data_IF_358928490671
#
_entry.id   IF_358928490671
#
_cell.length_a   1.000
_cell.length_b   1.000
_cell.length_c   1.000
_cell.angle_alpha   90.00
_cell.angle_beta   90.00
_cell.angle_gamma   90.00
#
_symmetry.space_group_name_H-M   'P 1'
#
loop_
_entity.id
_entity.type
_entity.pdbx_description
1 polymer ?
#
# COMPACT_ATOMS: atom_id res chain seq x y z
N UNK A 1 7.43 42.52 0.45
CA UNK A 1 7.79 41.27 -0.13
C UNK A 1 7.41 40.23 1.30
N UNK A 2 6.00 39.89 2.03
CA UNK A 2 6.30 38.77 2.94
C UNK A 2 7.04 37.59 2.65
N UNK A 3 8.03 37.75 4.13
CA UNK A 3 8.59 36.36 3.67
C UNK A 3 7.26 35.43 4.73
N UNK A 4 6.94 34.66 3.87
CA UNK A 4 6.03 33.48 3.66
C UNK A 4 7.06 32.60 4.80
N UNK A 5 6.81 32.34 5.70
CA UNK A 5 7.28 31.43 6.56
C UNK A 5 6.73 29.92 6.31
N UNK A 6 7.22 29.48 5.30
CA UNK A 6 6.71 27.93 5.21
C UNK A 6 6.71 27.21 6.74
N UNK A 7 8.31 26.99 7.36
CA UNK A 7 7.62 25.87 8.58
C UNK A 7 7.78 26.98 9.91
N UNK A 8 6.91 26.41 10.56
CA UNK A 8 6.66 26.80 11.65
C UNK A 8 8.29 25.91 13.14
N UNK A 9 9.25 26.75 13.67
CA UNK A 9 9.76 26.44 13.93
C UNK A 9 9.56 26.60 15.59
N UNK A 10 9.20 25.11 16.61
CA UNK A 10 9.38 25.32 17.93
C UNK A 10 10.45 25.06 18.76
N UNK A 11 11.12 25.79 19.48
CA UNK A 11 12.28 25.48 20.16
C UNK A 11 12.08 25.22 21.63
N UNK A 12 12.37 23.81 21.68
CA UNK A 12 11.96 23.07 23.25
C UNK A 12 13.35 22.87 23.73
N UNK A 13 14.37 23.54 23.59
CA UNK A 13 15.85 23.07 24.03
C UNK A 13 16.12 23.89 25.32
N UNK A 14 16.10 23.31 26.47
CA UNK A 14 16.41 23.76 27.66
C UNK A 14 15.03 23.68 28.58
N UNK A 15 14.08 23.59 28.01
CA UNK A 15 12.68 24.09 28.51
C UNK A 15 12.39 22.50 28.85
N UNK A 16 11.99 22.76 30.51
CA UNK A 16 11.42 21.09 31.26
C UNK A 16 9.77 20.83 31.38
N UNK A 17 9.55 20.82 29.97
CA UNK A 17 8.21 20.60 30.25
C UNK A 17 7.15 18.72 30.54
N UNK A 18 6.44 19.47 30.99
CA UNK A 18 5.21 18.27 31.12
C UNK A 18 4.71 17.35 29.67
N UNK A 19 4.20 16.36 30.14
CA UNK A 19 3.85 16.07 28.70
C UNK A 19 2.54 16.32 28.55
N UNK A 20 1.78 16.81 29.11
CA UNK A 20 0.60 18.02 28.68
C UNK A 20 0.99 19.31 27.81
N UNK A 21 2.01 19.57 28.25
CA UNK A 21 2.79 20.97 27.67
C UNK A 21 3.09 20.70 26.10
N UNK A 22 3.89 19.43 26.61
CA UNK A 22 5.03 18.86 25.17
C UNK A 22 3.67 18.54 23.99
N UNK A 23 2.71 17.96 24.34
CA UNK A 23 1.55 17.38 23.21
C UNK A 23 0.97 18.57 23.22
N UNK A 24 0.90 19.81 23.73
CA UNK A 24 -0.39 21.18 23.59
C UNK A 24 1.24 22.03 22.22
N UNK A 25 2.36 21.82 22.38
CA UNK A 25 3.46 22.40 21.78
C UNK A 25 3.84 21.83 20.48
N UNK A 26 3.37 20.38 20.16
CA UNK A 26 3.68 19.75 19.04
C UNK A 26 2.26 19.91 18.02
N UNK A 27 2.06 20.53 17.02
CA UNK A 27 1.15 20.70 15.89
C UNK A 27 0.75 19.01 15.83
N UNK A 28 -0.88 18.57 16.08
CA UNK A 28 -1.21 17.55 15.60
C UNK A 28 -2.03 17.78 14.00
N UNK A 29 -2.35 16.63 13.74
CA UNK A 29 -3.44 16.32 12.28
C UNK A 29 -4.69 16.83 13.34
N UNK A 30 -5.80 18.05 12.78
CA UNK A 30 -6.76 18.33 13.25
C UNK A 30 -8.17 17.64 13.11
N UNK A 31 -7.77 16.65 12.22
CA UNK A 31 -8.70 15.29 11.55
C UNK A 31 -8.51 14.28 12.17
N UNK A 32 -9.66 14.12 13.29
CA UNK A 32 -10.01 12.95 14.07
C UNK A 32 -10.07 12.01 12.90
N UNK A 33 -10.19 10.67 13.49
CA UNK A 33 -10.37 8.98 13.14
C UNK A 33 -11.86 8.95 12.88
N UNK A 34 -12.39 9.76 13.64
CA UNK A 34 -14.34 10.12 13.61
C UNK A 34 -14.77 10.14 12.03
N UNK A 35 -14.33 11.81 12.04
CA UNK A 35 -14.21 12.41 10.74
C UNK A 35 -14.15 11.70 9.14
N UNK A 36 -12.83 11.00 9.46
CA UNK A 36 -12.42 10.63 8.17
C UNK A 36 -13.47 9.03 7.93
N UNK A 37 -13.98 8.52 9.18
CA UNK A 37 -14.89 7.62 8.92
C UNK A 37 -16.11 8.11 8.33
N UNK A 38 -16.80 8.62 8.92
CA UNK A 38 -17.82 9.43 8.50
C UNK A 38 -17.33 9.53 7.19
N UNK A 39 -17.00 10.41 6.51
CA UNK A 39 -16.63 10.85 5.05
C UNK A 39 -16.76 9.59 4.35
N UNK A 40 -15.89 8.24 5.06
CA UNK A 40 -15.46 7.03 3.87
C UNK A 40 -16.62 6.38 4.07
N UNK A 41 -17.64 6.29 5.26
CA UNK A 41 -18.76 5.00 5.44
C UNK A 41 -19.51 4.97 4.47
N UNK A 42 -20.26 6.31 3.95
CA UNK A 42 -21.23 6.27 2.82
C UNK A 42 -20.17 5.52 1.58
N UNK A 43 -19.00 5.75 1.03
CA UNK A 43 -18.13 5.13 -0.27
C UNK A 43 -18.50 3.47 0.02
N UNK A 44 -17.89 3.27 1.42
CA UNK A 44 -18.09 1.62 1.49
C UNK A 44 -19.51 0.59 1.43
N UNK A 45 -20.65 1.49 2.02
CA UNK A 45 -21.77 1.23 1.98
C UNK A 45 -21.80 1.16 0.32
N UNK A 46 -22.12 1.96 -0.22
CA UNK A 46 -22.03 2.70 -1.83
C UNK A 46 -21.57 1.05 -2.70
N UNK A 47 -20.48 0.96 -2.40
CA UNK A 47 -19.44 -0.08 -3.39
C UNK A 47 -20.18 -1.37 -2.58
N UNK A 48 -20.51 -1.75 -1.33
CA UNK A 48 -20.75 -2.65 -0.87
C UNK A 48 -22.53 -3.31 -1.49
N UNK A 49 -23.23 -2.41 -1.33
CA UNK A 49 -24.42 -2.00 -2.56
C UNK A 49 -24.58 -2.28 -3.96
N UNK A 50 -23.73 -1.83 -4.65
CA UNK A 50 -23.66 -1.24 -6.15
C UNK A 50 -22.75 -2.24 -6.73
N UNK A 51 -21.14 -2.70 -6.14
CA UNK A 51 -20.29 -2.89 -6.13
C UNK A 51 -19.48 -2.23 -7.16
N UNK A 52 -19.41 -2.72 -8.71
CA UNK A 52 -18.58 -2.21 -9.48
C UNK A 52 -19.13 -1.36 -10.05
N UNK A 53 -20.50 -0.92 -10.47
CA UNK A 53 -20.90 0.24 -10.68
C UNK A 53 -20.30 1.36 -9.81
N UNK A 54 -20.66 1.71 -8.65
CA UNK A 54 -20.45 2.41 -7.50
C UNK A 54 -18.67 2.70 -7.73
N UNK A 55 -17.72 1.89 -8.00
CA UNK A 55 -16.39 2.19 -7.91
C UNK A 55 -16.04 2.74 -9.41
N UNK A 56 -16.93 2.80 -10.57
CA UNK A 56 -16.96 3.43 -11.50
C UNK A 56 -17.17 4.98 -11.37
N UNK A 57 -18.05 5.37 -10.56
CA UNK A 57 -19.02 6.23 -10.02
C UNK A 57 -18.08 6.90 -9.64
N UNK A 58 -17.38 6.34 -8.60
CA UNK A 58 -16.35 7.36 -7.89
C UNK A 58 -14.92 7.34 -8.60
N UNK A 59 -14.53 6.63 -9.10
CA UNK A 59 -13.34 6.95 -9.85
C UNK A 59 -13.27 7.95 -11.08
N UNK A 60 -14.76 8.11 -11.75
CA UNK A 60 -15.09 9.19 -12.52
C UNK A 60 -15.25 10.49 -11.45
N UNK A 61 -15.73 10.30 -10.19
CA UNK A 61 -15.85 11.22 -9.34
C UNK A 61 -14.49 12.27 -8.97
N UNK A 62 -13.46 11.23 -8.43
CA UNK A 62 -12.50 11.71 -7.59
C UNK A 62 -10.77 11.72 -8.86
N UNK A 63 -11.59 11.03 -9.64
CA UNK A 63 -10.00 10.66 -10.54
C UNK A 63 -10.35 11.24 -12.04
N UNK A 64 -11.35 11.53 -12.27
CA UNK A 64 -12.26 12.38 -13.54
C UNK A 64 -11.63 10.95 -14.83
N UNK A 65 -11.75 10.15 -14.65
CA UNK A 65 -12.04 9.21 -15.34
C UNK A 65 -12.72 7.86 -15.09
N UNK A 66 -13.75 7.60 -16.37
CA UNK A 66 -14.47 6.51 -15.90
C UNK A 66 -13.71 4.55 -16.86
N UNK A 67 -12.91 4.02 -15.93
CA UNK A 67 -12.20 3.03 -16.23
C UNK A 67 -12.87 1.95 -16.62
N UNK A 68 -12.30 1.18 -18.12
CA UNK A 68 -13.10 0.38 -18.74
C UNK A 68 -13.58 -1.13 -18.27
N UNK A 69 -11.99 -1.21 -17.41
CA UNK A 69 -12.00 -2.58 -16.76
C UNK A 69 -11.59 -1.75 -15.12
N UNK A 70 -12.09 -2.40 -14.64
CA UNK A 70 -11.72 -2.54 -12.64
C UNK A 70 -10.26 -3.40 -12.02
N UNK A 71 -10.28 -4.14 -13.19
CA UNK A 71 -9.16 -5.38 -13.00
C UNK A 71 -8.16 -5.12 -14.24
N UNK A 72 -7.08 -4.98 -13.93
CA UNK A 72 -6.09 -3.77 -15.07
C UNK A 72 -5.59 -5.53 -16.27
N UNK A 73 -6.10 -5.76 -17.66
CA UNK A 73 -5.85 -6.59 -18.17
C UNK A 73 -4.38 -7.12 -17.76
N UNK A 74 -4.24 -8.32 -18.08
CA UNK A 74 -2.96 -8.91 -18.02
C UNK A 74 -1.89 -8.97 -19.01
N UNK A 75 -2.72 -8.46 -20.48
CA UNK A 75 -1.64 -8.48 -21.63
C UNK A 75 -1.37 -6.83 -21.06
N UNK A 76 -1.46 -5.90 -20.30
CA UNK A 76 -1.18 -3.97 -20.60
C UNK A 76 -0.09 -4.32 -19.44
N UNK A 77 -0.04 -5.13 -18.44
CA UNK A 77 0.83 -5.89 -17.15
C UNK A 77 2.27 -6.20 -18.15
N UNK A 78 1.90 -7.16 -19.00
CA UNK A 78 3.00 -7.91 -20.14
C UNK A 78 4.22 -6.60 -20.53
N UNK A 79 2.69 -5.82 -21.32
CA UNK A 79 3.65 -4.69 -22.51
C UNK A 79 4.19 -3.85 -21.11
N UNK A 80 3.98 -3.72 -20.04
CA UNK A 80 4.35 -2.45 -19.03
C UNK A 80 6.17 -2.79 -18.54
N UNK A 81 6.28 -4.19 -18.83
CA UNK A 81 7.58 -4.79 -18.36
C UNK A 81 8.25 -4.88 -19.73
N UNK A 82 7.76 -5.11 -20.95
CA UNK A 82 8.71 -5.12 -21.90
C UNK A 82 8.43 -3.71 -22.46
N UNK A 83 7.91 -2.73 -21.94
CA UNK A 83 8.54 -0.99 -22.15
C UNK A 83 9.40 -0.44 -21.68
N UNK A 84 9.58 -1.49 -19.94
CA UNK A 84 10.40 -1.20 -19.00
C UNK A 84 11.76 -0.42 -19.31
N UNK A 85 12.54 0.84 -18.77
CA UNK A 85 13.50 0.99 -19.38
C UNK A 85 14.64 -0.42 -18.28
N UNK A 86 16.08 -0.35 -18.87
CA UNK A 86 16.91 -1.77 -18.40
C UNK A 86 17.00 -1.18 -17.26
N UNK A 87 17.61 -0.07 -17.02
CA UNK A 87 18.07 0.28 -15.74
C UNK A 87 16.90 0.77 -14.30
N UNK A 88 15.86 0.92 -14.93
CA UNK A 88 14.43 1.28 -13.85
C UNK A 88 14.50 -0.31 -13.91
N UNK A 89 14.25 -1.36 -14.70
CA UNK A 89 13.82 -2.60 -14.34
C UNK A 89 15.09 -3.64 -13.46
N UNK A 90 16.40 -3.50 -13.33
CA UNK A 90 17.31 -3.70 -12.47
C UNK A 90 17.34 -3.09 -11.61
N UNK A 91 16.90 -1.51 -11.46
CA UNK A 91 16.49 -1.41 -9.61
C UNK A 91 15.56 -1.51 -8.96
N UNK A 92 14.75 -2.03 -9.85
CA UNK A 92 13.46 -2.87 -9.32
C UNK A 92 13.58 -4.30 -8.42
N UNK A 93 14.37 -5.08 -9.50
CA UNK A 93 15.01 -6.50 -9.18
C UNK A 93 15.66 -6.49 -7.97
N UNK A 94 16.41 -5.43 -7.70
CA UNK A 94 17.33 -5.30 -6.72
C UNK A 94 16.61 -4.68 -5.48
N UNK A 95 15.76 -3.93 -5.52
CA UNK A 95 15.36 -3.60 -4.29
C UNK A 95 14.19 -4.55 -3.99
N UNK A 96 13.58 -5.80 -5.28
CA UNK A 96 12.96 -6.84 -4.65
C UNK A 96 13.62 -7.95 -3.90
N UNK A 97 15.00 -7.99 -4.25
CA UNK A 97 16.19 -8.67 -3.79
C UNK A 97 16.35 -8.45 -2.28
N UNK A 98 16.39 -7.02 -2.01
CA UNK A 98 16.60 -6.60 -0.97
C UNK A 98 15.50 -6.70 0.17
N UNK A 99 14.42 -6.47 -0.07
CA UNK A 99 13.23 -6.63 0.37
C UNK A 99 13.20 -8.45 0.77
N UNK A 100 13.03 -9.28 0.10
CA UNK A 100 13.26 -10.36 0.38
C UNK A 100 13.83 -11.15 1.37
N UNK A 101 15.33 -10.37 0.88
CA UNK A 101 16.34 -11.10 2.20
C UNK A 101 15.83 -10.89 3.66
N UNK A 102 15.51 -9.31 3.59
CA UNK A 102 15.11 -9.21 5.02
C UNK A 102 13.34 -9.44 5.64
N UNK A 103 12.65 -9.65 4.62
CA UNK A 103 11.60 -10.26 5.13
C UNK A 103 11.32 -11.75 5.39
N UNK A 104 12.26 -12.34 4.91
CA UNK A 104 12.40 -13.73 4.91
C UNK A 104 13.06 -14.16 6.40
N UNK A 105 13.41 -13.13 7.15
CA UNK A 105 14.37 -13.41 8.17
C UNK A 105 13.71 -12.72 9.39
N UNK A 106 12.33 -12.18 8.92
CA UNK A 106 11.31 -11.72 9.89
C UNK A 106 10.02 -12.46 10.07
N UNK A 107 10.39 -13.64 9.33
CA UNK A 107 9.24 -15.14 9.45
C UNK A 107 9.76 -15.39 10.86
N UNK A 108 8.97 -15.59 11.33
CA UNK A 108 9.25 -16.43 12.82
C UNK A 108 8.77 -17.90 12.78
N UNK A 109 9.58 -18.46 13.33
CA UNK A 109 9.58 -19.72 13.45
C UNK A 109 8.50 -20.65 14.50
N UNK A 110 7.99 -21.40 14.15
CA UNK A 110 7.06 -22.53 14.77
C UNK A 110 7.55 -23.27 15.67
N UNK A 111 7.48 -23.37 16.68
CA UNK A 111 8.16 -23.71 18.20
C UNK A 111 6.97 -24.50 18.91
N UNK A 112 7.34 -25.71 19.89
CA UNK A 112 6.27 -25.86 20.84
C UNK A 112 7.01 -26.44 22.29
N UNK A 113 6.59 -26.93 23.24
CA UNK A 113 6.90 -27.23 24.54
C UNK A 113 6.23 -28.40 24.66
N UNK A 114 6.93 -29.40 25.24
CA UNK A 114 6.52 -30.64 25.95
C UNK A 114 6.26 -30.39 27.19
N UNK A 115 4.74 -30.32 27.52
CA UNK A 115 4.63 -30.28 28.99
C UNK A 115 5.08 -31.47 30.02
N UNK A 116 4.18 -32.53 29.73
CA UNK A 116 4.27 -33.66 30.38
C UNK A 116 3.81 -34.61 28.81
N UNK A 117 3.90 -36.04 29.83
CA UNK A 117 3.30 -37.00 28.64
C UNK A 117 2.38 -37.05 27.87
N UNK A 118 2.71 -37.13 26.42
CA UNK A 118 1.17 -36.60 26.16
C UNK A 118 0.48 -35.17 25.61
N UNK A 119 1.40 -34.18 26.69
CA UNK A 119 0.79 -32.91 26.62
C UNK A 119 1.97 -32.18 25.96
N UNK A 120 1.28 -31.45 25.12
CA UNK A 120 2.38 -30.80 24.54
C UNK A 120 1.72 -29.19 23.79
N UNK A 121 1.76 -27.97 24.06
CA UNK A 121 1.36 -26.86 23.45
C UNK A 121 2.43 -26.35 22.30
N UNK A 122 2.18 -25.81 20.87
CA UNK A 122 2.74 -25.84 19.99
C UNK A 122 2.13 -24.08 19.89
N UNK A 123 2.95 -23.24 18.87
CA UNK A 123 2.75 -22.07 18.13
C UNK A 123 3.05 -22.24 17.00
N UNK A 124 2.14 -21.61 16.08
CA UNK A 124 2.45 -21.96 14.61
C UNK A 124 1.86 -20.34 14.14
N UNK A 125 2.42 -20.03 13.26
CA UNK A 125 2.17 -19.02 12.44
C UNK A 125 1.49 -19.22 11.01
N UNK A 126 0.22 -18.55 10.97
CA UNK A 126 -0.70 -19.44 9.83
C UNK A 126 -0.67 -18.01 8.74
N UNK A 127 -0.47 -18.27 7.40
CA UNK A 127 -1.09 -16.49 6.85
C UNK A 127 -1.84 -16.61 6.59
N UNK A 128 -2.91 -15.93 6.40
CA UNK A 128 -3.78 -14.86 5.72
C UNK A 128 -3.92 -15.60 4.56
N UNK A 129 -5.35 -16.10 4.29
CA UNK A 129 -5.75 -16.89 2.53
C UNK A 129 -5.42 -15.74 1.35
N UNK A 130 -5.86 -14.37 1.98
CA UNK A 130 -5.52 -13.35 0.89
C UNK A 130 -5.86 -11.89 1.55
N UNK A 131 -5.06 -11.05 0.64
CA UNK A 131 -4.76 -9.77 0.96
C UNK A 131 -4.74 -8.47 -0.23
N UNK A 132 -5.77 -7.82 0.36
CA UNK A 132 -5.56 -6.28 -0.18
C UNK A 132 -5.00 -5.26 -0.36
N UNK A 133 -4.05 -4.76 -1.03
CA UNK A 133 -2.97 -3.58 -0.82
C UNK A 133 -3.37 -2.90 -1.54
N UNK A 134 -2.92 -1.59 -0.73
CA UNK A 134 -3.34 -0.32 -1.36
C UNK A 134 -1.57 0.45 -1.86
N UNK A 135 -1.60 0.70 -3.23
CA UNK A 135 -0.42 1.23 -2.99
C UNK A 135 -0.70 2.84 -3.69
N UNK A 136 -0.35 3.81 -3.25
CA UNK A 136 -0.69 5.65 -3.85
C UNK A 136 -0.18 5.88 -5.32
N UNK A 137 -0.65 6.82 -5.41
CA UNK A 137 -0.73 7.11 -6.93
C UNK A 137 -0.81 9.03 -7.02
N UNK A 138 -1.23 9.13 -8.18
CA UNK A 138 -1.43 10.63 -8.79
C UNK A 138 0.17 11.53 -8.87
N UNK A 139 0.45 12.06 -7.67
CA UNK A 139 1.53 13.25 -8.29
C UNK A 139 3.09 12.38 -8.70
N UNK A 140 3.18 11.50 -8.07
CA UNK A 140 4.42 10.25 -7.88
C UNK A 140 4.24 9.13 -8.14
N UNK A 141 5.43 8.49 -8.58
CA UNK A 141 5.19 7.34 -8.88
C UNK A 141 5.92 6.13 -7.77
N UNK A 142 5.27 4.98 -7.14
CA UNK A 142 6.34 4.84 -6.02
C UNK A 142 5.99 3.02 -6.15
N UNK A 143 7.07 2.43 -6.86
CA UNK A 143 6.92 0.98 -7.36
C UNK A 143 7.66 0.37 -5.76
N UNK A 144 8.22 1.46 -5.12
CA UNK A 144 8.69 1.01 -3.83
C UNK A 144 7.42 0.90 -3.08
N UNK A 145 6.55 1.19 -3.15
CA UNK A 145 4.95 0.63 -2.35
C UNK A 145 4.99 -0.52 -2.67
N UNK A 146 4.97 -0.70 -3.98
CA UNK A 146 4.28 -2.19 -4.43
C UNK A 146 5.16 -3.02 -3.88
N UNK A 147 6.51 -3.11 -3.78
CA UNK A 147 7.32 -3.87 -3.23
C UNK A 147 7.38 -4.00 -2.06
N UNK A 148 6.83 -3.40 -1.14
CA UNK A 148 7.22 -3.06 0.11
C UNK A 148 6.54 -3.35 0.89
N UNK A 149 4.90 -3.77 0.08
CA UNK A 149 3.49 -4.34 0.35
C UNK A 149 3.33 -5.96 0.00
N UNK A 150 3.99 -6.19 -1.18
CA UNK A 150 3.63 -7.43 -1.98
C UNK A 150 5.02 -8.29 -1.16
N UNK A 151 5.92 -8.05 -1.02
CA UNK A 151 7.27 -8.62 -0.64
C UNK A 151 6.94 -9.64 0.55
N UNK A 152 6.74 -8.67 1.96
CA UNK A 152 6.52 -9.18 3.13
C UNK A 152 5.03 -10.19 3.44
N UNK A 153 3.83 -9.95 2.27
CA UNK A 153 2.82 -10.78 2.35
C UNK A 153 3.42 -12.25 1.67
N UNK A 154 3.49 -12.09 0.40
CA UNK A 154 4.37 -13.31 -0.07
C UNK A 154 5.48 -13.94 0.94
N UNK A 155 6.61 -13.62 1.55
CA UNK A 155 7.23 -13.93 2.57
C UNK A 155 6.58 -14.74 3.89
N UNK A 156 5.03 -13.76 3.90
CA UNK A 156 4.51 -14.49 4.97
C UNK A 156 3.83 -15.31 4.44
N UNK A 157 3.93 -15.75 3.64
CA UNK A 157 2.78 -17.18 3.01
C UNK A 157 1.24 -16.69 2.47
N UNK A 158 1.10 -15.62 1.93
CA UNK A 158 -0.10 -15.38 1.55
C UNK A 158 0.25 -15.60 0.30
N UNK A 159 -1.17 -16.71 -0.18
CA UNK A 159 -1.17 -17.00 -1.11
C UNK A 159 -2.06 -16.32 -2.38
N UNK A 160 -2.95 -15.48 -1.93
CA UNK A 160 -3.75 -14.48 -2.78
C UNK A 160 -3.19 -12.81 -2.79
N UNK A 161 -2.68 -12.55 -3.93
CA UNK A 161 -2.49 -10.62 -3.38
C UNK A 161 -3.48 -10.11 -4.55
N UNK A 162 -4.10 -9.30 -4.13
CA UNK A 162 -4.86 -7.99 -4.74
C UNK A 162 -4.35 -6.72 -4.89
N UNK A 163 -3.80 -5.90 -5.99
CA UNK A 163 -3.24 -4.24 -5.71
C UNK A 163 -4.25 -3.45 -5.99
N UNK A 164 -4.63 -2.45 -5.34
CA UNK A 164 -5.54 -1.12 -5.80
C UNK A 164 -4.47 -0.47 -5.51
N UNK A 165 -4.50 0.37 -6.93
CA UNK A 165 -3.92 1.68 -6.94
C UNK A 165 -4.58 2.30 -8.11
N UNK A 166 -4.70 3.74 -8.05
CA UNK A 166 -5.18 5.28 -9.08
C UNK A 166 -4.82 4.71 -10.28
N UNK A 167 -5.75 5.44 -11.05
CA UNK A 167 -5.31 5.38 -12.49
C UNK A 167 -4.39 6.66 -12.30
N UNK A 168 -3.55 6.25 -13.67
CA UNK A 168 -2.41 7.59 -14.16
C UNK A 168 -3.20 8.86 -14.49
N UNK A 169 -2.80 9.72 -14.13
CA UNK A 169 -3.70 11.14 -15.06
C UNK A 169 -3.26 11.28 -16.88
N UNK A 170 -2.21 10.42 -16.75
CA UNK A 170 -2.29 10.74 -18.61
C UNK A 170 -2.48 9.84 -18.88
N UNK A 171 -3.36 8.49 -18.50
CA UNK A 171 -4.01 7.34 -19.19
C UNK A 171 -5.44 7.64 -19.68
N UNK A 172 -6.08 7.99 -20.91
CA UNK A 172 -7.10 7.94 -20.77
C UNK A 172 -8.01 6.88 -21.40
N UNK A 173 -7.47 5.57 -20.43
CA UNK A 173 -8.20 3.77 -20.74
C UNK A 173 -8.31 3.63 -19.08
N UNK A 174 -7.69 4.50 -18.66
CA UNK A 174 -7.83 4.62 -16.62
C UNK A 174 -6.81 3.35 -16.05
N UNK A 175 -5.83 3.53 -16.69
CA UNK A 175 -5.15 2.19 -16.27
C UNK A 175 -4.00 3.05 -15.34
N UNK A 176 -3.31 1.88 -14.20
CA UNK A 176 -1.81 2.78 -13.79
C UNK A 176 -1.09 3.17 -14.32
N UNK A 177 -0.18 3.95 -13.63
CA UNK A 177 1.51 3.81 -14.16
C UNK A 177 1.99 2.56 -14.28
N UNK A 178 2.53 2.58 -15.88
CA UNK A 178 3.55 1.55 -16.43
C UNK A 178 4.48 0.76 -15.63
N UNK A 179 4.75 1.43 -15.13
CA UNK A 179 6.10 1.34 -13.98
C UNK A 179 5.58 0.70 -12.54
N UNK A 180 4.34 1.05 -12.37
CA UNK A 180 3.81 0.01 -11.36
C UNK A 180 2.70 -1.29 -11.61
N UNK A 181 3.04 -1.08 -13.16
CA UNK A 181 2.12 -2.53 -13.27
C UNK A 181 3.49 -3.46 -14.04
N UNK A 182 4.50 -2.96 -14.31
CA UNK A 182 5.81 -3.75 -14.74
C UNK A 182 5.97 -4.15 -13.42
N UNK A 183 5.77 -3.43 -12.25
CA UNK A 183 6.76 -3.91 -10.57
C UNK A 183 5.77 -4.81 -10.15
N UNK A 184 4.69 -4.83 -10.37
CA UNK A 184 3.24 -5.90 -10.11
C UNK A 184 3.76 -7.09 -10.71
N UNK A 185 3.99 -7.13 -11.91
CA UNK A 185 3.84 -8.35 -13.03
C UNK A 185 5.21 -8.88 -12.59
N UNK A 186 6.36 -8.16 -12.17
CA UNK A 186 8.11 -8.60 -12.03
C UNK A 186 7.47 -9.34 -10.49
N UNK A 187 6.69 -8.98 -9.63
CA UNK A 187 6.57 -9.52 -8.25
C UNK A 187 5.44 -11.03 -8.69
N UNK A 188 4.76 -11.09 -9.54
CA UNK A 188 3.75 -12.42 -9.63
C UNK A 188 2.57 -11.83 -9.69
N UNK A 189 2.28 -10.62 -8.97
CA UNK A 189 1.09 -10.30 -8.84
C UNK A 189 0.18 -9.78 -9.90
N UNK A 190 -0.89 -10.34 -10.34
CA UNK A 190 -1.28 -10.48 -11.59
C UNK A 190 -3.48 -9.93 -11.37
N UNK A 191 -3.42 -9.70 -10.39
CA UNK A 191 -4.44 -8.43 -9.82
C UNK A 191 -4.20 -7.60 -9.40
N UNK A 192 -4.42 -6.24 -10.32
CA UNK A 192 -4.46 -5.08 -9.85
C UNK A 192 -5.72 -4.56 -10.89
#
# INVERSE_FOLDING_TARGET
MSEENYMRIIDLRGKKLTRAEMLEAMPRAEMGTNEATELVQPILDDVKARGAAALRDFAEKFDHIRPEHLRVPVEAMKAAVDELDPEVRAAIEESVRRCRAVSASQVPAPFHTDLAEGARVAERWIPVQRVGLYVPGGKAVYPSSVIMNAVPAQAAGVESLAIATPPARDNEEGLPNKTILATCAILGVDEV
#
